data_IF_343885786064
#
_entry.id   IF_343885786064
#
_cell.length_a   1.000
_cell.length_b   1.000
_cell.length_c   1.000
_cell.angle_alpha   90.00
_cell.angle_beta   90.00
_cell.angle_gamma   90.00
#
_symmetry.space_group_name_H-M   'P 1'
#
loop_
_entity.id
_entity.type
_entity.pdbx_description
1 polymer ?
#
# COMPACT_ATOMS: atom_id res chain seq x y z
N UNK A 1 -2.04 -5.86 -8.78
CA UNK A 1 -2.75 -5.39 -7.31
C UNK A 1 -2.14 -5.97 -6.55
N UNK A 2 -1.70 -5.48 -5.67
CA UNK A 2 -0.41 -5.96 -4.55
C UNK A 2 -1.44 -5.52 -3.38
N UNK A 3 -1.40 -6.97 -2.30
CA UNK A 3 -2.01 -7.06 -1.14
C UNK A 3 -0.62 -7.80 -0.62
N UNK A 4 -0.68 -6.80 0.75
CA UNK A 4 0.10 -7.86 1.72
C UNK A 4 -0.10 -7.74 3.17
N UNK A 5 0.23 -8.59 4.48
CA UNK A 5 -0.29 -8.96 5.57
C UNK A 5 0.69 -8.14 6.74
N UNK A 6 0.01 -7.13 6.94
CA UNK A 6 1.47 -6.58 8.64
C UNK A 6 1.70 -7.65 9.02
N UNK A 7 2.93 -7.58 9.93
CA UNK A 7 3.53 -8.26 10.61
C UNK A 7 3.00 -8.94 12.00
N UNK A 8 2.50 -9.71 12.33
CA UNK A 8 1.62 -10.59 13.13
C UNK A 8 0.20 -10.62 13.14
N UNK A 9 -0.05 -10.47 11.52
CA UNK A 9 -1.51 -10.33 10.64
C UNK A 9 -2.04 -11.60 9.79
N UNK A 10 -2.84 -12.75 9.84
CA UNK A 10 -2.98 -13.34 8.62
C UNK A 10 -1.79 -14.43 8.95
N UNK A 11 -1.23 -14.62 7.50
CA UNK A 11 0.20 -15.53 7.45
C UNK A 11 1.42 -14.94 8.33
N UNK A 12 1.53 -13.71 8.18
CA UNK A 12 2.37 -13.03 7.92
C UNK A 12 3.22 -12.88 9.84
N UNK A 13 4.14 -13.39 10.42
CA UNK A 13 4.53 -13.82 11.64
C UNK A 13 5.34 -12.96 12.06
N UNK A 14 5.65 -12.30 13.24
CA UNK A 14 6.22 -11.25 14.11
C UNK A 14 5.67 -10.16 14.81
N UNK A 15 6.09 -9.55 15.22
CA UNK A 15 5.31 -8.10 16.49
C UNK A 15 4.64 -7.26 15.42
N UNK A 16 3.46 -6.66 15.74
CA UNK A 16 2.78 -5.97 15.10
C UNK A 16 2.87 -4.85 16.37
N UNK A 17 3.23 -3.67 15.69
CA UNK A 17 3.72 -1.96 15.97
C UNK A 17 4.23 -1.47 15.28
N UNK A 18 3.71 0.15 15.34
CA UNK A 18 3.55 0.73 14.35
C UNK A 18 4.62 1.27 13.58
N UNK A 19 5.78 1.10 13.85
CA UNK A 19 7.24 0.72 13.20
C UNK A 19 7.14 -0.36 11.79
N UNK A 20 7.16 -1.93 12.79
CA UNK A 20 6.82 -2.73 11.68
C UNK A 20 5.36 -2.81 10.64
N UNK A 21 4.64 -2.00 10.92
CA UNK A 21 3.85 -1.53 9.73
C UNK A 21 4.82 -0.72 8.65
N UNK A 22 5.34 0.42 9.22
CA UNK A 22 5.60 1.09 8.05
C UNK A 22 6.84 0.45 6.95
N UNK A 23 7.66 -0.29 8.19
CA UNK A 23 8.68 -1.11 7.76
C UNK A 23 8.59 -2.13 6.57
N UNK A 24 6.86 -2.80 6.89
CA UNK A 24 6.04 -3.90 5.35
C UNK A 24 5.83 -3.57 4.99
N UNK A 25 5.47 -2.07 4.49
CA UNK A 25 4.81 -1.44 3.54
C UNK A 25 5.96 -0.97 2.51
N UNK A 26 7.10 -0.22 3.38
CA UNK A 26 8.28 -0.39 2.67
C UNK A 26 9.19 -0.78 2.12
N UNK A 27 9.03 -1.74 2.76
CA UNK A 27 9.29 -3.47 1.66
C UNK A 27 8.45 -3.96 0.52
N UNK A 28 7.33 -3.57 0.73
CA UNK A 28 6.36 -4.69 -0.33
C UNK A 28 7.07 -3.25 -1.26
N UNK A 29 6.71 -1.91 -0.98
CA UNK A 29 7.15 -0.97 -2.12
C UNK A 29 8.53 -1.08 -3.33
N UNK A 30 9.53 -1.80 -1.93
CA UNK A 30 11.03 -1.77 -2.69
C UNK A 30 10.61 -2.94 -4.09
N UNK A 31 9.95 -4.23 -3.14
CA UNK A 31 10.12 -5.65 -3.93
C UNK A 31 9.28 -4.71 -5.07
N UNK A 32 8.42 -4.19 -5.30
CA UNK A 32 7.40 -4.04 -7.09
C UNK A 32 8.57 -3.11 -7.63
N UNK A 33 9.16 -2.18 -7.13
CA UNK A 33 10.29 -1.34 -8.12
C UNK A 33 11.39 -2.63 -8.50
N UNK A 34 12.37 -3.39 -7.44
CA UNK A 34 13.00 -3.81 -7.74
C UNK A 34 12.95 -5.34 -8.41
N UNK A 35 12.45 -5.65 -7.97
CA UNK A 35 11.51 -7.33 -8.29
C UNK A 35 10.73 -7.44 -9.44
N UNK A 36 9.83 -6.80 -9.85
CA UNK A 36 8.32 -6.57 -10.52
C UNK A 36 8.85 -5.63 -11.50
N UNK A 37 9.89 -4.44 -11.20
CA UNK A 37 10.17 -3.84 -12.11
C UNK A 37 8.80 -2.30 -12.14
N UNK A 38 8.04 -1.91 -11.50
CA UNK A 38 7.25 -1.39 -11.24
C UNK A 38 7.74 0.31 -11.45
N UNK A 39 6.93 1.01 -12.18
CA UNK A 39 7.77 2.73 -12.11
C UNK A 39 7.00 3.20 -10.96
N UNK A 40 8.33 3.56 -10.32
CA UNK A 40 7.35 4.83 -9.15
C UNK A 40 6.16 5.48 -9.56
N UNK A 41 6.13 6.10 -10.73
CA UNK A 41 4.54 6.64 -10.70
C UNK A 41 3.59 5.91 -10.81
N UNK A 42 3.79 4.77 -11.46
CA UNK A 42 2.57 4.05 -11.62
C UNK A 42 2.09 3.00 -10.60
N UNK A 43 2.69 3.81 -9.16
CA UNK A 43 2.56 3.12 -7.84
C UNK A 43 1.35 3.96 -7.20
N UNK A 44 0.13 3.07 -7.06
CA UNK A 44 -0.85 3.64 -6.27
C UNK A 44 -0.61 3.31 -4.80
N UNK A 45 -1.14 3.71 -3.56
CA UNK A 45 -0.84 3.44 -2.71
C UNK A 45 -2.47 4.16 -1.71
N UNK A 46 -3.47 2.72 -1.12
CA UNK A 46 -4.24 3.09 -0.86
C UNK A 46 -4.61 2.25 0.20
N UNK A 47 -4.53 2.93 1.66
CA UNK A 47 -4.55 2.87 2.61
C UNK A 47 -6.62 2.61 3.53
N UNK A 48 -6.62 1.59 4.19
CA UNK A 48 -7.78 1.16 5.07
C UNK A 48 -7.17 1.56 6.24
N UNK A 49 -8.52 2.06 7.19
CA UNK A 49 -8.17 2.07 8.47
C UNK A 49 -6.83 2.26 9.46
N UNK A 50 -5.77 1.05 9.70
CA UNK A 50 -4.57 1.52 10.10
C UNK A 50 -3.83 1.41 8.82
N UNK A 51 -4.00 0.83 7.70
CA UNK A 51 -3.17 1.12 6.53
C UNK A 51 -2.90 2.51 6.00
N UNK A 52 -4.42 2.94 6.01
CA UNK A 52 -4.09 4.50 6.33
C UNK A 52 -2.76 5.47 6.41
N UNK A 53 -2.44 4.85 8.18
CA UNK A 53 -1.19 6.04 8.50
C UNK A 53 0.10 4.92 7.45
N UNK A 54 0.43 4.00 7.44
CA UNK A 54 1.11 3.28 6.57
C UNK A 54 1.39 3.77 4.88
N UNK A 55 0.53 4.16 4.64
CA UNK A 55 0.11 5.06 3.45
C UNK A 55 0.92 5.91 2.98
N UNK A 56 0.33 6.72 3.92
CA UNK A 56 0.68 8.31 4.65
C UNK A 56 2.01 8.68 4.59
N UNK A 57 2.76 7.89 5.43
CA UNK A 57 4.32 7.96 5.67
C UNK A 57 4.78 7.55 4.56
N UNK A 58 4.51 6.29 3.75
CA UNK A 58 5.27 5.94 2.39
C UNK A 58 4.79 7.45 1.79
N UNK A 59 3.53 7.69 1.65
CA UNK A 59 3.49 8.84 0.10
C UNK A 59 4.71 10.14 0.77
N UNK A 60 4.79 10.34 2.10
CA UNK A 60 5.59 11.30 2.52
C UNK A 60 6.90 11.29 2.36
N UNK A 61 7.38 10.20 2.22
CA UNK A 61 8.94 9.48 1.75
C UNK A 61 8.52 9.59 -0.01
N UNK A 62 8.15 9.29 -0.26
CA UNK A 62 8.37 9.16 -1.49
C UNK A 62 7.41 10.46 -2.81
N UNK A 63 8.15 11.43 -3.51
CA UNK A 63 7.56 12.05 -3.72
C UNK A 63 6.92 11.82 -5.29
N UNK A 64 7.68 10.85 -5.85
CA UNK A 64 6.52 10.69 -7.35
C UNK A 64 5.51 9.12 -7.08
N UNK A 65 5.11 8.97 -6.17
CA UNK A 65 4.05 7.94 -6.09
C UNK A 65 2.62 9.07 -5.52
N UNK A 66 1.66 8.14 -6.16
CA UNK A 66 0.33 9.10 -5.80
C UNK A 66 -0.19 8.18 -4.96
N UNK A 67 -1.14 9.00 -4.01
CA UNK A 67 -2.11 8.36 -2.92
C UNK A 67 -3.08 8.66 -2.93
N UNK A 68 -4.38 7.49 -2.64
CA UNK A 68 -5.71 7.59 -1.97
C UNK A 68 -6.11 7.41 -0.98
N UNK A 69 -6.49 8.11 -0.24
CA UNK A 69 -7.17 7.48 1.26
C UNK A 69 -8.50 7.22 1.12
N UNK A 70 -8.68 6.09 2.14
CA UNK A 70 -10.31 5.46 1.90
C UNK A 70 -10.66 5.56 3.00
N UNK A 71 -10.94 6.23 4.12
CA UNK A 71 -11.49 6.24 4.99
C UNK A 71 -12.65 5.78 5.28
N UNK A 72 -13.27 4.81 5.82
CA UNK A 72 -14.71 4.31 6.00
C UNK A 72 -15.04 3.79 4.64
N UNK A 73 -14.59 3.57 3.67
CA UNK A 73 -14.85 3.15 2.34
C UNK A 73 -14.60 1.76 2.54
N UNK A 74 -15.88 0.71 1.71
CA UNK A 74 -15.76 -0.17 1.93
C UNK A 74 -15.32 -0.84 0.71
N UNK A 75 -14.15 -1.86 1.37
CA UNK A 75 -13.25 -2.16 -0.06
C UNK A 75 -13.37 -2.79 -0.81
N UNK A 76 -15.02 -3.38 -1.44
CA UNK A 76 -15.77 -2.91 -2.93
C UNK A 76 -15.59 -1.80 -3.58
N UNK A 77 -15.64 -0.58 -3.05
CA UNK A 77 -15.86 0.99 -3.62
C UNK A 77 -14.75 1.12 -3.91
N UNK A 78 -13.60 0.90 -3.01
CA UNK A 78 -12.12 1.04 -3.69
C UNK A 78 -11.31 0.09 -4.65
N UNK A 79 -12.00 -0.87 -4.69
CA UNK A 79 -11.62 -2.22 -6.13
C UNK A 79 -12.30 -1.21 -7.68
N UNK A 80 -13.60 -0.86 -6.98
CA UNK A 80 -14.62 -0.25 -8.26
C UNK A 80 -13.17 1.35 -8.91
N UNK A 81 -12.99 1.69 -8.02
CA UNK A 81 -12.06 2.84 -7.64
C UNK A 81 -11.12 2.44 -8.64
N UNK A 82 -10.27 1.48 -8.19
CA UNK A 82 -8.88 0.91 -8.71
C UNK A 82 -8.63 0.33 -10.04
N UNK A 83 -10.23 -0.44 -10.28
CA UNK A 83 -10.62 -0.56 -11.68
C UNK A 83 -10.62 0.26 -12.68
N UNK A 84 -10.72 1.82 -12.70
CA UNK A 84 -11.09 2.65 -13.50
C UNK A 84 -9.75 3.59 -13.08
N UNK A 85 -8.84 2.84 -12.94
CA UNK A 85 -7.59 3.30 -13.27
C UNK A 85 -7.02 2.21 -14.21
N UNK A 86 -6.35 3.42 -15.41
CA UNK A 86 -6.12 2.06 -16.39
C UNK A 86 -5.14 1.52 -16.64
N UNK A 87 -4.33 1.42 -16.21
CA UNK A 87 -2.81 0.61 -15.35
C UNK A 87 -1.95 1.21 -14.91
N UNK A 88 -2.31 0.80 -13.36
CA UNK A 88 -1.40 1.62 -12.11
C UNK A 88 -1.06 0.53 -11.58
N UNK A 89 0.16 0.16 -10.56
CA UNK A 89 0.05 -0.93 -9.46
C UNK A 89 -0.67 -0.30 -8.13
N UNK A 90 -1.82 -1.10 -8.09
CA UNK A 90 -2.18 -0.66 -6.50
C UNK A 90 -1.21 -1.34 -5.41
N UNK A 91 -1.06 -1.12 -3.78
CA UNK A 91 -0.89 -1.78 -3.10
C UNK A 91 -1.85 -0.79 -2.03
N UNK A 92 -2.60 -2.15 -1.50
CA UNK A 92 -3.52 -1.83 -0.32
C UNK A 92 -3.21 -2.23 1.41
#
# INVERSE_FOLDING_TARGET
MMAFDYSGFGVSTGHSNEQTIYENIDAVYRYMLKNLGVLEGDVILIGFSMGTAAVIDLAAKQQKVHSKLCCNDKISSVYSTASQIPSKLLVI
#
